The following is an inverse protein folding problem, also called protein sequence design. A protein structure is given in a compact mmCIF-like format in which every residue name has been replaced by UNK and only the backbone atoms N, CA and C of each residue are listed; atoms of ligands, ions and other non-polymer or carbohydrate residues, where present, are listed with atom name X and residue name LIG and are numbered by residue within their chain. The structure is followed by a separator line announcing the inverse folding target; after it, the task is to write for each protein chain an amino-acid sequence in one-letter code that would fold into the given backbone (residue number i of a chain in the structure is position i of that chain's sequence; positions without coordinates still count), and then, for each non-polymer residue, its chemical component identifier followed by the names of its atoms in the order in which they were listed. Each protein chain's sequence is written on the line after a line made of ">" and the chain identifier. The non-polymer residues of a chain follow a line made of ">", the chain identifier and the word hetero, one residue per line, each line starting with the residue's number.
data_IF_039686298851
#
_entry.id   IF_039686298851
#
_cell.length_a   1.000
_cell.length_b   1.000
_cell.length_c   1.000
_cell.angle_alpha   90.00
_cell.angle_beta   90.00
_cell.angle_gamma   90.00
#
_symmetry.space_group_name_H-M   'P 1'
#
loop_
_entity.id
_entity.type
_entity.pdbx_description
1 polymer ?
#
# COMPACT_ATOMS: atom_id res chain seq x y z
N UNK A 1 -19.01 32.72 40.15
CA UNK A 1 -18.43 31.81 39.55
C UNK A 1 -18.88 31.93 38.14
N UNK A 2 -17.89 32.43 37.48
CA UNK A 2 -18.26 32.39 35.75
C UNK A 2 -17.60 30.98 35.01
N UNK A 3 -18.23 30.35 34.37
CA UNK A 3 -18.00 29.27 34.08
C UNK A 3 -17.50 29.28 32.62
N UNK A 4 -16.39 28.78 32.59
CA UNK A 4 -15.33 28.69 31.93
C UNK A 4 -15.80 28.61 30.27
N UNK A 5 -15.42 29.20 29.46
CA UNK A 5 -16.37 29.15 27.90
C UNK A 5 -16.23 27.93 27.14
N UNK A 6 -17.06 27.30 27.04
CA UNK A 6 -16.95 26.22 26.10
C UNK A 6 -15.79 26.46 24.97
N UNK A 7 -14.71 25.53 25.52
CA UNK A 7 -13.52 25.95 23.76
C UNK A 7 -14.43 25.74 22.99
N UNK A 8 -14.73 25.97 21.70
CA UNK A 8 -14.94 25.79 20.09
C UNK A 8 -14.69 24.77 19.57
N UNK A 9 -15.56 23.72 19.03
CA UNK A 9 -14.80 22.53 18.54
C UNK A 9 -13.88 22.85 17.55
N UNK A 10 -13.07 22.33 17.02
CA UNK A 10 -12.06 22.48 16.60
C UNK A 10 -12.22 22.93 15.16
N UNK A 11 -11.87 23.52 13.91
CA UNK A 11 -12.45 23.75 12.99
C UNK A 11 -12.77 22.67 12.00
N UNK A 12 -13.53 22.07 11.47
CA UNK A 12 -13.82 21.57 10.35
C UNK A 12 -12.94 21.58 9.11
N UNK A 13 -11.90 21.13 8.70
CA UNK A 13 -10.55 20.81 8.03
C UNK A 13 -11.37 21.13 6.48
N UNK A 14 -11.92 21.89 6.34
CA UNK A 14 -12.73 21.59 5.03
C UNK A 14 -11.42 21.40 3.85
N UNK A 15 -11.18 20.41 3.25
CA UNK A 15 -10.10 20.18 2.02
C UNK A 15 -9.57 18.65 1.90
N UNK A 16 -8.79 18.67 0.97
CA UNK A 16 -8.30 17.28 1.27
C UNK A 16 -7.56 17.17 2.77
N UNK A 17 -6.74 15.99 3.32
CA UNK A 17 -6.01 16.17 4.80
C UNK A 17 -4.77 15.35 3.74
N UNK A 18 -3.45 15.79 3.71
CA UNK A 18 -2.47 15.26 4.20
C UNK A 18 -1.83 14.32 5.34
N UNK A 19 -2.83 14.15 5.50
CA UNK A 19 -2.39 13.24 7.53
C UNK A 19 -1.29 11.90 6.88
N UNK A 20 -1.19 11.34 7.80
CA UNK A 20 -0.35 10.30 7.98
C UNK A 20 -0.46 9.14 6.76
N UNK A 21 -1.49 8.46 7.17
CA UNK A 21 -1.79 7.23 6.34
C UNK A 21 -1.63 7.95 5.03
N UNK A 22 -2.53 8.76 4.63
CA UNK A 22 -2.66 9.80 3.07
C UNK A 22 -0.74 9.96 2.14
N UNK A 23 -0.19 10.38 3.49
CA UNK A 23 1.69 10.26 2.90
C UNK A 23 2.05 8.86 2.74
N UNK A 24 1.79 7.95 3.46
CA UNK A 24 2.27 6.82 2.95
C UNK A 24 1.34 6.11 1.96
N UNK A 25 0.15 6.28 1.57
CA UNK A 25 -0.56 5.92 0.36
C UNK A 25 -0.01 6.51 -0.72
N UNK A 26 0.31 7.46 -1.02
CA UNK A 26 0.96 8.16 -1.88
C UNK A 26 2.11 7.86 -2.31
N UNK A 27 3.38 7.59 -1.45
CA UNK A 27 4.49 6.95 -1.45
C UNK A 27 4.36 5.91 -2.19
N UNK A 28 3.48 4.91 -1.69
CA UNK A 28 3.35 3.57 -2.21
C UNK A 28 2.96 3.79 -3.82
N UNK A 29 1.77 4.08 -3.82
CA UNK A 29 1.63 4.88 -5.25
C UNK A 29 2.65 5.47 -6.49
N UNK A 30 3.80 5.74 -6.06
CA UNK A 30 4.86 6.42 -6.37
C UNK A 30 5.87 5.53 -6.35
N UNK A 31 5.31 4.31 -6.09
CA UNK A 31 6.91 3.61 -6.46
C UNK A 31 6.23 2.51 -8.01
N UNK A 32 5.97 2.74 -8.65
CA UNK A 32 5.41 2.97 -9.68
C UNK A 32 6.74 3.66 -10.91
N UNK A 33 6.69 4.52 -10.43
CA UNK A 33 7.78 5.58 -10.83
C UNK A 33 9.65 5.51 -10.36
N UNK A 34 9.27 5.05 -8.97
CA UNK A 34 10.40 4.81 -7.65
C UNK A 34 10.45 3.93 -7.12
N UNK A 35 10.88 2.53 -6.73
CA UNK A 35 11.08 1.47 -6.27
C UNK A 35 11.30 1.97 -4.74
N UNK A 36 12.38 3.37 -4.52
CA UNK A 36 12.53 3.73 -2.79
C UNK A 36 11.56 4.46 -2.47
N UNK A 37 10.29 4.56 -3.00
CA UNK A 37 9.75 5.17 -2.47
C UNK A 37 8.79 4.29 -1.43
N UNK A 38 8.57 3.51 -1.86
CA UNK A 38 8.03 2.29 -1.12
C UNK A 38 8.54 1.41 0.26
N UNK A 39 9.96 1.63 0.28
CA UNK A 39 10.94 1.88 1.23
C UNK A 39 11.09 2.64 2.28
N UNK A 40 10.54 3.90 1.56
CA UNK A 40 10.16 5.28 2.56
C UNK A 40 8.79 5.17 3.34
N UNK A 41 8.04 4.75 2.80
CA UNK A 41 6.45 4.88 2.99
C UNK A 41 6.56 3.60 4.11
N UNK A 42 7.30 2.65 3.85
CA UNK A 42 7.27 1.31 4.89
C UNK A 42 7.51 1.93 6.18
N UNK A 43 9.22 2.62 6.12
CA UNK A 43 9.58 3.27 7.47
C UNK A 43 8.50 4.31 8.31
N UNK A 44 8.14 5.34 7.51
CA UNK A 44 7.20 5.99 7.88
C UNK A 44 5.79 5.29 8.61
N UNK A 45 5.34 4.51 8.15
CA UNK A 45 4.30 3.39 8.68
C UNK A 45 4.39 3.02 9.92
N UNK A 46 5.84 2.51 10.23
CA UNK A 46 6.38 1.83 11.37
C UNK A 46 6.49 2.86 12.48
N UNK A 47 7.44 3.89 12.15
CA UNK A 47 7.85 5.11 12.60
C UNK A 47 6.59 6.14 13.26
N UNK A 48 5.60 6.18 12.48
CA UNK A 48 4.04 7.05 12.71
C UNK A 48 3.29 5.83 13.92
N UNK A 49 2.98 4.57 13.54
CA UNK A 49 2.30 3.89 14.28
C UNK A 49 2.96 3.65 15.86
N UNK A 50 4.41 4.11 15.97
CA UNK A 50 4.82 3.77 17.42
C UNK A 50 4.60 5.35 18.23
N UNK A 51 4.63 6.34 17.44
CA UNK A 51 4.12 7.78 17.90
C UNK A 51 2.78 7.93 18.21
N UNK A 52 1.71 7.29 17.53
CA UNK A 52 0.40 7.44 17.28
C UNK A 52 -0.23 7.22 18.54
N UNK A 53 -1.02 8.38 18.65
CA UNK A 53 -2.14 8.41 19.84
C UNK A 53 -3.52 7.90 19.63
N UNK A 54 -3.86 8.25 18.33
CA UNK A 54 -5.49 7.58 17.81
C UNK A 54 -5.50 6.86 17.48
N UNK A 55 -6.27 5.70 17.75
CA UNK A 55 -6.63 4.92 17.22
C UNK A 55 -6.62 3.78 15.71
N UNK A 56 -7.44 5.41 15.06
CA UNK A 56 -8.11 5.31 13.46
C UNK A 56 -6.67 4.92 12.94
N UNK A 57 -5.83 5.88 13.32
CA UNK A 57 -4.38 6.13 11.94
C UNK A 57 -3.79 4.87 12.41
N UNK A 58 -3.77 4.54 13.86
CA UNK A 58 -2.61 3.05 13.88
C UNK A 58 -3.48 2.13 13.47
N UNK A 59 -4.35 1.74 12.83
CA UNK A 59 -5.20 0.79 11.78
C UNK A 59 -4.67 0.95 10.78
N UNK A 60 -4.54 2.45 10.34
CA UNK A 60 -4.28 2.58 8.80
C UNK A 60 -2.43 2.12 8.31
N UNK A 61 -1.70 2.39 9.63
CA UNK A 61 -0.61 2.17 9.52
C UNK A 61 -0.41 0.81 9.24
N UNK A 62 -1.16 -0.51 10.21
CA UNK A 62 -0.95 -1.78 10.35
C UNK A 62 -1.29 -2.41 8.97
N UNK A 63 -2.29 -1.35 8.41
CA UNK A 63 -2.51 -1.96 7.05
C UNK A 63 -1.75 -1.70 5.91
N UNK A 64 -1.16 -0.67 5.40
CA UNK A 64 -0.36 -0.57 5.27
C UNK A 64 1.32 -1.11 5.04
N UNK A 65 1.53 -0.89 6.51
CA UNK A 65 2.76 -1.97 6.66
C UNK A 65 2.42 -3.18 5.69
N UNK A 66 1.19 -3.83 6.19
CA UNK A 66 0.61 -5.26 5.88
C UNK A 66 0.73 -5.11 3.69
N UNK A 67 0.33 -4.39 3.41
CA UNK A 67 0.54 -3.86 2.08
C UNK A 67 1.66 -3.93 1.46
N UNK A 68 2.98 -3.08 2.39
CA UNK A 68 4.38 -3.90 1.99
C UNK A 68 4.69 -4.89 1.65
N UNK A 69 4.38 -5.85 2.56
CA UNK A 69 5.30 -7.04 2.77
C UNK A 69 4.40 -8.08 2.07
N UNK A 70 2.66 -7.74 1.41
CA UNK A 70 2.38 -8.32 0.29
C UNK A 70 3.23 -8.16 -0.98
N UNK A 71 3.01 -6.90 -1.06
CA UNK A 71 3.49 -6.22 -2.56
C UNK A 71 5.01 -6.55 -2.54
N UNK A 72 5.86 -7.06 -1.41
CA UNK A 72 7.30 -7.01 -1.47
C UNK A 72 6.97 -8.79 -1.82
N UNK A 73 6.50 -9.57 -1.12
CA UNK A 73 6.31 -11.14 -1.15
C UNK A 73 6.04 -11.34 -2.98
N UNK A 74 4.74 -10.77 -3.26
CA UNK A 74 4.78 -10.32 -4.72
C UNK A 74 6.07 -10.06 -5.82
N UNK A 75 6.59 -9.18 -5.76
CA UNK A 75 7.79 -8.83 -6.28
C UNK A 75 8.77 -9.80 -6.25
N UNK A 76 8.58 -10.40 -5.20
CA UNK A 76 9.90 -11.75 -5.07
C UNK A 76 9.72 -12.71 -5.96
N UNK A 77 8.25 -13.67 -5.48
CA UNK A 77 7.81 -14.26 -6.24
C UNK A 77 8.10 -13.87 -7.80
N UNK A 78 7.35 -12.71 -8.28
CA UNK A 78 7.16 -12.55 -10.00
C UNK A 78 9.25 -12.53 -10.28
N UNK A 79 9.92 -11.99 -9.50
CA UNK A 79 11.04 -11.89 -9.63
C UNK A 79 11.85 -13.18 -9.84
N UNK A 80 11.76 -13.96 -8.87
CA UNK A 80 11.95 -15.49 -9.07
C UNK A 80 11.86 -16.26 -10.39
N UNK A 81 10.06 -15.94 -10.71
CA UNK A 81 9.65 -16.49 -12.08
C UNK A 81 10.09 -15.69 -13.32
N UNK A 82 10.55 -14.61 -13.53
CA UNK A 82 11.27 -14.13 -14.54
C UNK A 82 12.27 -14.96 -14.79
N UNK A 83 13.60 -14.68 -13.43
CA UNK A 83 14.75 -15.24 -14.02
C UNK A 83 14.71 -16.53 -14.27
N UNK A 84 13.90 -17.95 -13.68
CA UNK A 84 13.81 -18.86 -13.82
C UNK A 84 13.17 -19.21 -15.48
N UNK A 85 12.17 -18.23 -15.81
CA UNK A 85 11.81 -17.81 -17.22
C UNK A 85 12.31 -17.60 -17.81
N UNK A 86 13.56 -16.62 -17.48
CA UNK A 86 14.14 -16.27 -18.61
C UNK A 86 15.72 -16.85 -19.10
N UNK A 87 16.01 -17.80 -17.75
CA UNK A 87 16.90 -18.97 -18.12
C UNK A 87 16.43 -20.00 -18.45
N UNK A 88 15.16 -20.25 -18.35
CA UNK A 88 14.35 -21.65 -19.61
C UNK A 88 14.07 -20.75 -20.98
N UNK A 89 13.87 -19.92 -21.17
CA UNK A 89 13.68 -19.15 -22.65
C UNK A 89 14.35 -19.79 -23.54
N UNK A 90 16.15 -19.63 -23.16
CA UNK A 90 17.18 -19.74 -24.02
C UNK A 90 17.22 -21.12 -24.51
N UNK A 91 17.06 -22.19 -23.96
CA UNK A 91 16.81 -23.77 -24.10
C UNK A 91 15.99 -24.05 -24.56
N UNK A 92 14.95 -23.96 -25.26
CA UNK A 92 13.52 -24.41 -25.96
C UNK A 92 13.40 -23.45 -27.06
N UNK A 93 13.31 -24.37 -28.09
CA UNK A 93 12.42 -24.18 -29.28
C UNK A 93 11.19 -24.37 -29.28
N UNK A 94 10.85 -23.92 -28.45
CA UNK A 94 8.91 -24.02 -28.72
C UNK A 94 8.98 -22.51 -27.91
N UNK A 95 8.04 -21.81 -29.12
CA UNK A 95 7.88 -20.31 -28.66
C UNK A 95 6.81 -20.47 -27.58
N UNK A 96 5.50 -21.48 -28.18
CA UNK A 96 4.34 -21.18 -27.23
C UNK A 96 4.53 -21.40 -25.45
N UNK A 97 5.85 -21.81 -24.87
CA UNK A 97 5.72 -22.17 -23.33
C UNK A 97 6.05 -21.16 -23.13
N UNK A 98 6.66 -20.16 -23.51
CA UNK A 98 7.18 -18.49 -23.18
C UNK A 98 5.99 -17.58 -23.18
N UNK A 99 5.71 -17.85 -24.17
CA UNK A 99 3.98 -16.72 -24.06
C UNK A 99 3.39 -16.97 -23.50
N UNK A 100 3.17 -18.02 -22.95
CA UNK A 100 2.43 -18.13 -21.55
C UNK A 100 2.37 -18.18 -20.29
N UNK A 101 4.09 -18.18 -20.58
CA UNK A 101 4.74 -17.89 -19.01
C UNK A 101 5.07 -16.11 -18.94
N UNK A 102 4.98 -15.68 -20.05
CA UNK A 102 5.39 -14.06 -20.23
C UNK A 102 3.83 -13.38 -19.95
N UNK A 103 2.62 -14.25 -20.69
CA UNK A 103 1.43 -13.91 -20.08
C UNK A 103 0.97 -14.11 -18.53
N UNK A 104 1.10 -15.14 -17.88
CA UNK A 104 1.14 -15.19 -16.53
C UNK A 104 1.86 -14.29 -15.54
N UNK A 105 3.17 -14.04 -16.02
CA UNK A 105 3.79 -13.18 -15.37
C UNK A 105 3.23 -11.66 -15.01
N UNK A 106 2.82 -11.28 -16.58
CA UNK A 106 2.17 -10.07 -16.55
C UNK A 106 0.53 -9.83 -15.79
N UNK A 107 0.14 -10.80 -15.82
CA UNK A 107 -1.20 -11.11 -15.23
C UNK A 107 -1.04 -11.16 -13.37
N UNK A 108 -0.03 -11.81 -13.08
CA UNK A 108 0.66 -11.74 -11.76
C UNK A 108 1.05 -9.93 -11.11
N UNK A 109 1.71 -8.78 -12.55
CA UNK A 109 2.65 -7.70 -12.17
C UNK A 109 0.84 -7.53 -12.15
N UNK A 110 -0.07 -7.23 -13.08
CA UNK A 110 -1.43 -6.72 -13.00
C UNK A 110 -2.20 -6.87 -11.50
N UNK A 111 -2.50 -7.47 -11.47
CA UNK A 111 -3.39 -8.19 -10.26
C UNK A 111 -2.39 -7.69 -8.49
N UNK A 112 -1.20 -7.75 -8.96
CA UNK A 112 -0.42 -7.04 -8.22
C UNK A 112 -0.60 -5.62 -8.02
N UNK A 113 -1.21 -4.89 -9.01
CA UNK A 113 -0.77 -3.61 -8.95
C UNK A 113 -1.93 -2.88 -8.85
N UNK A 114 -3.15 -3.82 -9.44
CA UNK A 114 -4.80 -3.50 -8.84
C UNK A 114 -4.80 -3.16 -7.49
N UNK A 115 -4.23 -4.65 -6.71
CA UNK A 115 -4.50 -4.98 -5.48
C UNK A 115 -3.88 -3.64 -4.71
N UNK A 116 -2.37 -3.63 -5.09
CA UNK A 116 -2.10 -2.08 -4.55
C UNK A 116 -2.58 -0.78 -4.56
N UNK A 117 -2.94 -0.46 -5.68
CA UNK A 117 -3.91 0.41 -6.01
C UNK A 117 -5.16 0.48 -5.00
N UNK A 118 -6.14 -0.66 -4.69
CA UNK A 118 -7.16 -0.50 -4.47
C UNK A 118 -7.21 -0.50 -3.03
N UNK A 119 -5.87 -1.02 -2.23
CA UNK A 119 -5.85 -1.09 -0.79
C UNK A 119 -5.25 0.30 -0.21
N UNK A 120 -4.47 1.07 -1.56
CA UNK A 120 -4.25 2.36 -1.14
C UNK A 120 -5.28 3.18 -1.05
N UNK A 121 -6.23 3.59 -2.13
CA UNK A 121 -7.11 3.87 -2.44
C UNK A 121 -8.56 3.85 -0.72
N UNK A 122 -8.60 2.35 -0.77
CA UNK A 122 -9.39 2.10 0.52
C UNK A 122 -8.49 2.73 1.88
N UNK A 123 -7.31 2.73 2.07
CA UNK A 123 -6.89 3.59 3.33
C UNK A 123 -6.59 4.89 2.71
N UNK A 124 -6.74 5.61 1.83
CA UNK A 124 -7.30 7.07 1.66
C UNK A 124 -8.40 7.48 1.84
N UNK A 125 -9.09 6.82 1.59
CA UNK A 125 -11.04 7.27 1.19
C UNK A 125 -11.16 6.97 2.94
N UNK A 126 -11.16 6.28 3.51
CA UNK A 126 -10.79 6.22 5.29
C UNK A 126 -10.32 7.05 5.91
N UNK A 127 -9.12 7.47 5.58
CA UNK A 127 -8.10 8.35 6.51
C UNK A 127 -8.55 9.82 6.18
N UNK A 128 -9.51 10.33 4.98
CA UNK A 128 -9.93 11.41 4.85
C UNK A 128 -11.00 11.23 5.60
N UNK A 129 -12.10 10.60 6.18
CA UNK A 129 -13.22 10.47 6.60
C UNK A 129 -13.07 10.05 8.19
N UNK A 130 -11.55 10.28 8.71
CA UNK A 130 -10.99 9.57 9.90
C UNK A 130 -11.43 8.35 10.75
N UNK A 131 -11.66 7.87 10.11
CA UNK A 131 -12.62 6.46 10.07
C UNK A 131 -11.64 5.27 10.32
N UNK A 132 -11.46 4.11 10.86
CA UNK A 132 -10.07 3.36 11.30
C UNK A 132 -10.56 2.02 10.05
N UNK A 133 -9.20 1.95 9.99
CA UNK A 133 -9.35 0.44 8.38
C UNK A 133 -10.21 -0.48 9.38
N UNK A 134 -11.44 -1.19 8.47
CA UNK A 134 -12.16 -2.50 9.19
C UNK A 134 -11.06 -3.32 9.34
N UNK A 135 -10.37 -3.93 8.38
CA UNK A 135 -9.86 -5.26 8.29
C UNK A 135 -8.46 -4.65 8.26
N UNK A 136 -7.56 -4.20 9.30
CA UNK A 136 -6.30 -3.90 9.31
C UNK A 136 -5.29 -4.95 9.12
N UNK A 137 -5.43 -6.01 9.01
CA UNK A 137 -5.05 -7.83 8.81
C UNK A 137 -5.60 -8.27 7.65
N UNK A 138 -6.49 -7.94 6.52
CA UNK A 138 -6.69 -8.33 5.08
C UNK A 138 -5.32 -8.53 4.48
N UNK A 139 -6.12 -9.01 3.80
CA UNK A 139 -4.57 -10.60 2.66
C UNK A 139 -5.32 -9.43 1.63
N UNK A 140 -6.28 -9.08 1.22
CA UNK A 140 -7.26 -8.46 0.20
C UNK A 140 -7.29 -6.77 -0.14
N UNK A 141 -8.75 -6.80 0.75
CA UNK A 141 -8.99 -5.20 0.91
C UNK A 141 -9.54 -5.09 2.30
#
# INVERSE_FOLDING_TARGET
>A
MDKPDPIPPPPAKSGFQLNGPTVIGALYLATYFTVFSALVGVVLAYVWRRRDDQEWTASHYTYQIRTFWIGLGAAVVGLVLAVTLGLSLENRGSGGVGIAALAALALLVIVGAVLLIARCALSLVNAQQQVPMPNPRSWTI
#
